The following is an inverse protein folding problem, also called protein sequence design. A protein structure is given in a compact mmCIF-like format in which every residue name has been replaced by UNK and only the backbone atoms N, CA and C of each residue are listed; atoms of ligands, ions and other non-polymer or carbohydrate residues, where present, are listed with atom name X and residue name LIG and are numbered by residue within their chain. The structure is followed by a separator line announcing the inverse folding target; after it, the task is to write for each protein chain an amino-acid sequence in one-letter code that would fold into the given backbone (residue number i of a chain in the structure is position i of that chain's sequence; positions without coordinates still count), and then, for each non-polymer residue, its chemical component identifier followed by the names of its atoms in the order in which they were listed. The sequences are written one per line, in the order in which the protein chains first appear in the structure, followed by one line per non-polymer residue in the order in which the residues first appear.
data_IF_389785745806
#
_entry.id   IF_389785745806
#
_cell.length_a   1.000
_cell.length_b   1.000
_cell.length_c   1.000
_cell.angle_alpha   90.00
_cell.angle_beta   90.00
_cell.angle_gamma   90.00
#
_symmetry.space_group_name_H-M   'P 1'
#
loop_
_entity.id
_entity.type
_entity.pdbx_description
1 polymer ?
#
# COMPACT_ATOMS: atom_id res chain seq x y z
N UNK A 1 -11.25 2.98 -7.94
CA UNK A 1 -12.48 2.31 -7.24
C UNK A 1 -12.05 2.31 -5.78
N UNK A 2 -11.11 3.40 -5.29
CA UNK A 2 -10.48 3.29 -3.75
C UNK A 2 -9.75 2.48 -3.35
N UNK A 3 -9.62 1.59 -4.26
CA UNK A 3 -8.53 0.20 -3.20
C UNK A 3 -9.82 -0.51 -2.88
N UNK A 4 -11.15 -0.52 -3.12
CA UNK A 4 -11.46 -2.15 -2.92
C UNK A 4 -11.66 -3.33 -3.85
N UNK A 5 -11.55 -4.30 -3.43
CA UNK A 5 -11.01 -5.80 -4.00
C UNK A 5 -11.68 -6.85 -3.20
N UNK A 6 -12.10 -6.89 -1.98
CA UNK A 6 -12.40 -7.85 -0.73
C UNK A 6 -13.63 -8.76 -1.69
N UNK A 7 -14.28 -7.85 -2.61
CA UNK A 7 -15.55 -8.98 -3.62
C UNK A 7 -15.73 -8.27 -4.70
N UNK A 8 -14.88 -7.05 -5.28
CA UNK A 8 -15.00 -6.78 -6.67
C UNK A 8 -13.74 -6.89 -7.88
N UNK A 9 -12.42 -7.53 -7.08
CA UNK A 9 -11.34 -7.41 -7.69
C UNK A 9 -12.07 -8.71 -8.78
N UNK A 10 -11.44 -8.77 -10.29
CA UNK A 10 -11.10 -9.98 -10.77
C UNK A 10 -10.41 -10.83 -10.71
N UNK A 11 -10.80 -11.98 -11.33
CA UNK A 11 -9.37 -13.11 -10.94
C UNK A 11 -8.27 -13.26 -11.13
N UNK A 12 -7.80 -12.19 -11.82
CA UNK A 12 -6.34 -11.92 -12.32
C UNK A 12 -5.73 -11.06 -10.92
N UNK A 13 -6.56 -10.24 -10.48
CA UNK A 13 -6.11 -9.59 -9.51
C UNK A 13 -6.16 -10.29 -7.83
N UNK A 14 -7.22 -10.94 -7.86
CA UNK A 14 -8.00 -11.61 -6.62
C UNK A 14 -6.18 -12.03 -5.79
N UNK A 15 -5.34 -12.57 -6.28
CA UNK A 15 -4.58 -12.64 -5.52
C UNK A 15 -3.87 -11.60 -4.12
N UNK A 16 -4.07 -10.51 -5.01
CA UNK A 16 -3.94 -9.38 -4.08
C UNK A 16 -4.77 -8.72 -2.73
N UNK A 17 -6.25 -9.24 -3.65
CA UNK A 17 -7.07 -8.65 -2.76
C UNK A 17 -7.44 -9.83 -1.78
N UNK A 18 -8.18 -10.99 -2.27
CA UNK A 18 -9.24 -11.93 -1.49
C UNK A 18 -8.49 -13.52 -2.77
N UNK A 19 -7.87 -14.18 -2.66
CA UNK A 19 -7.87 -15.47 -3.12
C UNK A 19 -8.89 -15.82 -3.65
N UNK A 20 -10.23 -16.04 -2.83
CA UNK A 20 -11.45 -16.97 -2.80
C UNK A 20 -11.70 -16.35 -4.43
N UNK A 21 -11.89 -14.78 -4.87
CA UNK A 21 -12.18 -13.96 -6.21
C UNK A 21 -11.44 -15.15 -7.14
N UNK A 22 -9.90 -16.01 -7.06
CA UNK A 22 -9.39 -16.94 -7.97
C UNK A 22 -10.43 -18.05 -9.18
N UNK A 23 -11.52 -18.02 -8.35
CA UNK A 23 -12.66 -18.94 -8.95
C UNK A 23 -13.96 -18.24 -9.40
N UNK A 24 -13.81 -16.71 -9.75
CA UNK A 24 -15.10 -16.36 -10.26
C UNK A 24 -14.50 -15.43 -11.33
N UNK A 25 -14.68 -16.19 -12.51
CA UNK A 25 -14.14 -15.83 -13.88
C UNK A 25 -15.38 -16.01 -14.61
N UNK A 26 -15.17 -15.39 -15.91
CA UNK A 26 -16.43 -15.75 -16.66
C UNK A 26 -16.40 -16.75 -17.46
N UNK A 27 -17.86 -17.37 -18.00
CA UNK A 27 -17.90 -19.23 -18.50
C UNK A 27 -16.45 -19.11 -19.83
N UNK A 28 -16.52 -17.93 -20.70
CA UNK A 28 -15.37 -18.28 -21.75
C UNK A 28 -13.75 -17.57 -21.55
N UNK A 29 -13.22 -17.68 -20.21
CA UNK A 29 -12.52 -16.87 -19.64
C UNK A 29 -11.18 -18.59 -19.96
N UNK A 30 -10.54 -18.76 -20.79
CA UNK A 30 -10.24 -19.79 -20.90
C UNK A 30 -8.42 -19.68 -19.54
N UNK A 31 -7.80 -18.35 -19.95
CA UNK A 31 -6.61 -18.23 -19.54
C UNK A 31 -6.78 -16.59 -19.36
N UNK A 32 -6.10 -16.25 -18.70
CA UNK A 32 -5.03 -14.16 -18.56
C UNK A 32 -4.29 -14.08 -18.05
N UNK A 33 -3.65 -12.87 -17.99
CA UNK A 33 -2.43 -12.38 -17.36
C UNK A 33 -2.63 -10.71 -17.38
N UNK A 34 -2.00 -9.97 -15.91
CA UNK A 34 -1.80 -8.91 -15.63
C UNK A 34 -0.47 -9.00 -15.80
N UNK A 35 0.08 -7.79 -16.81
CA UNK A 35 1.28 -7.48 -16.94
C UNK A 35 1.17 -5.97 -17.61
N UNK A 36 2.09 -5.49 -16.99
CA UNK A 36 2.55 -5.42 -15.01
C UNK A 36 1.18 -4.17 -14.81
N UNK A 37 0.67 -4.46 -13.63
CA UNK A 37 0.22 -3.60 -12.86
C UNK A 37 1.31 -2.44 -12.13
N UNK A 38 1.45 -1.18 -12.29
CA UNK A 38 2.43 -0.44 -11.23
C UNK A 38 1.81 0.57 -10.60
N UNK A 39 2.02 1.21 -9.92
CA UNK A 39 1.54 2.14 -9.29
C UNK A 39 2.50 2.92 -8.08
N UNK A 40 2.44 4.59 -7.78
CA UNK A 40 3.05 5.28 -7.11
C UNK A 40 2.31 6.12 -6.31
N UNK A 41 2.69 6.35 -5.32
CA UNK A 41 1.94 7.40 -4.17
C UNK A 41 3.15 8.21 -3.83
N UNK A 42 2.82 9.02 -3.45
CA UNK A 42 3.42 10.41 -2.42
C UNK A 42 2.54 11.40 -1.19
N UNK A 43 3.04 10.83 -0.01
CA UNK A 43 2.02 11.35 0.99
C UNK A 43 2.87 12.27 1.81
N UNK A 44 2.47 13.81 1.87
CA UNK A 44 3.21 14.35 2.66
C UNK A 44 2.30 15.60 3.21
N UNK A 45 1.31 15.02 3.92
CA UNK A 45 0.24 15.76 4.26
C UNK A 45 0.55 16.34 5.31
N UNK A 46 1.47 16.24 5.96
CA UNK A 46 2.18 17.19 7.24
C UNK A 46 3.02 18.25 6.76
N UNK A 47 3.33 18.22 5.24
CA UNK A 47 4.15 19.23 4.80
C UNK A 47 5.48 19.29 5.16
N UNK A 48 6.19 18.14 5.40
CA UNK A 48 7.48 17.74 5.92
C UNK A 48 8.44 18.40 5.27
N UNK A 49 8.54 18.26 4.00
CA UNK A 49 9.52 18.68 2.73
C UNK A 49 9.65 20.41 3.26
N UNK A 50 8.56 21.16 3.03
CA UNK A 50 8.49 22.42 2.87
C UNK A 50 8.92 22.96 4.34
N UNK A 51 8.94 22.11 5.32
CA UNK A 51 8.75 22.41 7.18
C UNK A 51 10.31 22.44 7.24
N UNK A 52 10.79 21.21 5.85
CA UNK A 52 12.71 21.18 6.77
C UNK A 52 13.11 22.38 5.75
N UNK A 53 12.62 22.79 4.79
CA UNK A 53 13.08 23.64 3.77
C UNK A 53 13.35 25.38 4.28
N UNK A 54 12.31 25.42 5.05
CA UNK A 54 11.57 26.51 6.30
C UNK A 54 12.91 26.39 7.18
N UNK A 55 13.19 25.20 7.99
CA UNK A 55 13.79 25.18 8.90
C UNK A 55 15.18 25.26 8.56
N UNK A 56 16.07 24.92 7.49
CA UNK A 56 17.18 25.36 7.28
C UNK A 56 17.53 26.64 6.58
N UNK A 57 16.51 27.20 5.66
CA UNK A 57 16.81 28.65 5.35
C UNK A 57 16.78 29.93 6.53
N UNK A 58 15.79 29.30 7.64
CA UNK A 58 16.00 30.29 8.78
C UNK A 58 17.39 30.18 9.80
N UNK A 59 17.74 29.00 9.41
CA UNK A 59 19.10 28.94 10.09
C UNK A 59 20.24 29.22 9.55
N UNK A 60 19.79 29.23 8.03
CA UNK A 60 21.15 30.02 7.12
C UNK A 60 20.97 31.39 7.23
N UNK A 61 20.19 32.29 7.85
CA UNK A 61 19.54 33.65 8.27
C UNK A 61 20.01 34.13 9.27
N UNK A 62 20.51 33.29 10.10
CA UNK A 62 20.70 33.13 11.93
C UNK A 62 19.11 34.37 12.35
N UNK A 63 17.71 33.19 11.86
CA UNK A 63 17.05 34.11 12.48
C UNK A 63 16.03 32.72 13.69
N UNK A 64 17.02 33.43 14.48
CA UNK A 64 16.65 32.21 16.07
C UNK A 64 14.66 32.25 16.34
N UNK A 65 14.26 33.09 16.26
CA UNK A 65 12.89 33.26 16.44
C UNK A 65 12.48 31.97 15.12
N UNK A 66 12.11 32.13 13.66
CA UNK A 66 12.12 31.87 12.72
C UNK A 66 12.69 30.03 13.04
N UNK A 67 14.51 29.83 13.26
CA UNK A 67 14.10 28.43 13.12
C UNK A 67 13.72 28.10 15.08
N UNK A 68 13.61 28.28 15.34
CA UNK A 68 12.72 27.65 16.61
C UNK A 68 11.22 27.53 16.58
N UNK A 69 10.74 28.60 15.58
CA UNK A 69 8.85 28.40 15.40
C UNK A 69 9.09 26.78 14.01
N UNK A 70 10.31 26.60 13.19
CA UNK A 70 10.11 25.94 12.14
C UNK A 70 10.44 24.38 12.65
N UNK A 71 11.60 24.44 13.50
CA UNK A 71 11.62 22.96 14.84
C UNK A 71 10.14 22.79 15.21
N UNK A 72 9.71 23.36 15.87
CA UNK A 72 8.61 23.49 16.35
C UNK A 72 7.68 22.51 15.63
N UNK A 73 7.39 23.01 14.44
CA UNK A 73 6.38 22.95 13.44
C UNK A 73 6.75 21.65 12.49
N UNK A 74 8.34 20.91 12.86
CA UNK A 74 8.80 19.79 12.38
C UNK A 74 8.51 18.15 13.03
N UNK A 75 8.02 18.66 14.66
CA UNK A 75 7.64 18.05 15.34
C UNK A 75 5.95 16.95 14.91
N UNK A 76 6.55 15.94 15.06
CA UNK A 76 5.49 14.73 14.37
C UNK A 76 4.69 14.55 13.24
N UNK A 77 5.27 15.28 11.86
CA UNK A 77 5.61 15.37 10.86
C UNK A 77 5.86 13.67 10.27
N UNK A 78 5.40 13.41 9.30
CA UNK A 78 6.35 12.36 8.31
C UNK A 78 5.84 12.99 6.81
N UNK A 79 6.86 11.86 6.02
CA UNK A 79 6.42 11.97 4.61
C UNK A 79 6.84 10.80 3.92
N UNK A 80 5.77 9.65 2.84
CA UNK A 80 5.22 8.36 2.45
C UNK A 80 5.61 8.67 1.30
N UNK A 81 6.34 7.54 0.40
CA UNK A 81 6.18 7.36 -0.53
C UNK A 81 6.53 6.08 -1.07
N UNK A 82 5.55 5.43 -2.00
CA UNK A 82 5.21 4.12 -2.20
C UNK A 82 5.40 4.09 -3.77
N UNK A 83 5.93 2.96 -4.26
CA UNK A 83 6.06 2.33 -5.10
C UNK A 83 5.99 0.88 -5.86
N UNK A 84 5.03 0.33 -6.42
CA UNK A 84 4.71 -1.21 -6.16
C UNK A 84 4.00 -1.27 -7.60
N UNK A 85 4.68 -2.72 -7.75
CA UNK A 85 3.81 -3.87 -9.23
C UNK A 85 3.90 -4.91 -9.12
N UNK A 86 2.66 -5.47 -10.02
CA UNK A 86 2.54 -6.68 -9.39
C UNK A 86 2.17 -7.16 -11.08
N UNK A 87 2.14 -8.65 -11.07
CA UNK A 87 1.88 -9.53 -12.29
C UNK A 87 0.80 -10.73 -11.96
N UNK A 88 0.23 -11.14 -12.71
CA UNK A 88 -0.81 -12.38 -12.39
C UNK A 88 -0.84 -13.20 -13.75
N UNK A 89 -0.64 -14.73 -13.24
CA UNK A 89 -1.13 -15.63 -14.67
C UNK A 89 -2.51 -16.57 -14.13
N UNK A 90 -3.85 -16.13 -14.71
CA UNK A 90 -4.83 -16.97 -14.05
C UNK A 90 -5.21 -18.43 -14.72
N UNK A 91 -5.60 -18.89 -14.65
CA UNK A 91 -6.07 -20.29 -15.31
C UNK A 91 -7.32 -20.96 -14.53
N UNK A 92 -8.30 -20.31 -15.17
CA UNK A 92 -9.62 -20.57 -14.48
C UNK A 92 -10.21 -22.45 -14.96
N UNK A 93 -10.54 -22.85 -13.97
CA UNK A 93 -10.71 -24.28 -14.04
C UNK A 93 -12.16 -24.97 -12.73
N UNK A 94 -12.85 -25.42 -13.75
CA UNK A 94 -14.36 -25.59 -12.91
C UNK A 94 -13.94 -26.70 -11.34
N UNK A 95 -12.81 -27.23 -11.14
CA UNK A 95 -12.61 -28.23 -10.28
C UNK A 95 -11.56 -27.08 -9.05
N UNK A 96 -10.56 -26.54 -9.57
CA UNK A 96 -9.87 -25.59 -8.64
C UNK A 96 -9.20 -24.73 -9.72
N UNK A 97 -9.66 -23.06 -9.59
CA UNK A 97 -9.15 -22.31 -9.99
C UNK A 97 -7.55 -21.81 -9.64
N UNK A 98 -6.82 -21.52 -10.58
CA UNK A 98 -5.52 -21.03 -10.05
C UNK A 98 -4.99 -20.07 -10.76
N UNK A 99 -3.88 -19.56 -10.35
CA UNK A 99 -3.51 -17.93 -10.71
C UNK A 99 -1.80 -17.94 -9.63
N UNK A 100 -0.96 -17.83 -10.39
CA UNK A 100 0.25 -17.57 -10.42
C UNK A 100 0.39 -16.56 -10.35
N UNK A 101 1.17 -15.65 -9.18
CA UNK A 101 1.24 -13.97 -9.22
C UNK A 101 3.01 -13.92 -8.92
N UNK A 102 3.31 -12.47 -8.96
CA UNK A 102 4.28 -12.04 -8.35
C UNK A 102 3.77 -10.66 -7.70
N UNK A 103 4.83 -10.22 -6.76
CA UNK A 103 4.22 -8.82 -6.55
C UNK A 103 6.02 -7.91 -5.82
N UNK A 104 5.87 -6.75 -6.21
CA UNK A 104 7.30 -6.10 -5.92
C UNK A 104 6.73 -5.05 -4.99
N UNK A 105 7.08 -4.19 -4.13
CA UNK A 105 6.52 -2.84 -3.34
C UNK A 105 7.78 -2.06 -2.44
N UNK A 106 7.69 -1.40 -2.47
CA UNK A 106 8.61 -0.32 -1.77
C UNK A 106 7.66 0.66 -1.23
N UNK A 107 7.91 0.94 0.60
CA UNK A 107 7.26 1.79 1.34
C UNK A 107 8.37 2.79 1.91
N UNK A 108 8.34 3.32 1.97
CA UNK A 108 9.16 4.60 2.26
C UNK A 108 9.01 5.85 3.46
N UNK A 109 9.06 5.71 4.45
CA UNK A 109 8.67 6.60 5.48
C UNK A 109 9.88 7.60 6.18
N UNK A 110 9.69 9.01 6.13
CA UNK A 110 10.52 9.64 6.58
C UNK A 110 10.09 10.45 8.04
N UNK A 111 11.08 10.79 8.83
CA UNK A 111 10.40 11.63 9.98
C UNK A 111 11.78 12.33 11.00
N UNK A 112 11.16 13.78 11.23
CA UNK A 112 12.17 14.17 12.04
C UNK A 112 12.51 13.77 13.10
N UNK A 113 13.76 13.58 13.73
CA UNK A 113 14.46 13.27 14.64
C UNK A 113 14.88 14.75 15.51
N UNK A 114 13.92 15.66 16.31
CA UNK A 114 14.48 16.80 16.64
C UNK A 114 15.63 16.73 17.80
N UNK A 115 16.72 17.65 17.89
CA UNK A 115 17.91 17.57 18.77
C UNK A 115 16.78 17.83 19.89
N UNK A 116 17.51 17.85 21.00
CA UNK A 116 17.34 18.60 22.52
C UNK A 116 17.32 19.91 22.29
N UNK A 117 16.42 20.29 23.02
CA UNK A 117 16.26 21.84 23.26
C UNK A 117 17.49 22.66 23.51
N UNK A 118 17.95 23.36 22.61
CA UNK A 118 19.39 23.97 23.22
C UNK A 118 19.09 25.86 22.76
N UNK A 119 19.85 26.35 23.85
CA UNK A 119 19.62 27.94 23.99
C UNK A 119 20.07 28.58 22.47
N UNK A 120 20.71 27.96 21.98
CA UNK A 120 21.03 28.01 20.45
C UNK A 120 20.04 27.29 19.51
N UNK A 121 18.90 28.05 18.43
CA UNK A 121 18.33 27.12 17.80
C UNK A 121 18.99 26.65 16.59
N UNK A 122 19.95 27.34 16.00
CA UNK A 122 20.74 27.36 14.90
C UNK A 122 21.29 25.89 15.13
N UNK A 123 22.25 25.89 16.50
CA UNK A 123 22.69 24.60 16.68
C UNK A 123 21.41 23.56 16.96
N UNK A 124 20.94 23.56 17.09
CA UNK A 124 19.34 22.72 17.85
C UNK A 124 19.35 22.48 16.13
N UNK A 125 18.87 23.08 14.96
CA UNK A 125 18.70 22.95 13.41
C UNK A 125 20.25 22.08 12.95
N UNK A 126 20.55 22.60 13.30
CA UNK A 126 22.41 21.75 13.00
C UNK A 126 22.46 20.35 13.42
N UNK A 127 21.73 20.11 15.08
CA UNK A 127 21.85 18.64 15.51
C UNK A 127 20.80 17.77 15.32
N UNK A 128 19.30 18.42 14.60
CA UNK A 128 18.29 17.64 14.43
C UNK A 128 18.42 16.57 12.82
N UNK A 129 18.13 15.21 13.20
CA UNK A 129 18.05 14.82 11.92
C UNK A 129 16.73 14.45 11.19
N UNK A 130 16.89 14.23 9.82
CA UNK A 130 15.84 13.26 9.33
C UNK A 130 15.97 11.46 9.08
N UNK A 131 14.96 10.89 9.86
CA UNK A 131 15.40 9.44 10.30
C UNK A 131 14.11 9.24 8.76
N UNK A 132 14.93 7.94 8.11
CA UNK A 132 14.22 7.47 6.88
C UNK A 132 13.73 6.00 7.06
N UNK A 133 12.92 5.27 7.33
CA UNK A 133 13.14 3.59 7.05
C UNK A 133 12.39 3.52 6.05
N UNK A 134 12.78 2.29 5.17
CA UNK A 134 11.89 1.69 3.81
C UNK A 134 12.05 -0.23 4.25
N UNK A 135 10.86 -0.52 3.57
CA UNK A 135 10.80 -1.64 3.82
C UNK A 135 10.50 -2.19 1.79
N UNK A 136 11.74 -3.02 1.43
CA UNK A 136 10.89 -3.58 0.16
C UNK A 136 10.42 -5.24 0.03
N UNK A 137 9.80 -5.62 -0.42
CA UNK A 137 9.08 -6.92 -0.12
C UNK A 137 8.90 -7.55 -2.20
N UNK A 138 9.71 -8.47 -1.99
CA UNK A 138 9.37 -9.07 -3.02
C UNK A 138 8.08 -10.43 -2.74
N UNK A 139 7.13 -10.74 -3.39
CA UNK A 139 6.23 -11.70 -3.44
C UNK A 139 5.96 -12.72 -4.41
N UNK A 140 6.37 -13.94 -4.51
CA UNK A 140 6.10 -15.16 -5.52
C UNK A 140 5.19 -15.79 -4.74
N UNK A 141 4.00 -16.37 -5.71
CA UNK A 141 2.77 -17.34 -4.80
C UNK A 141 1.66 -18.20 -5.91
N UNK A 142 1.51 -18.95 -4.95
CA UNK A 142 0.11 -19.36 -6.32
C UNK A 142 -1.05 -19.70 -5.68
N UNK A 143 -2.06 -18.70 -6.18
CA UNK A 143 -3.49 -18.74 -5.45
C UNK A 143 -4.07 -19.76 -6.03
N UNK A 144 -5.28 -20.51 -4.63
CA UNK A 144 -6.09 -21.23 -5.87
C UNK A 144 -7.37 -21.28 -4.99
N UNK A 145 -8.58 -21.49 -5.62
CA UNK A 145 -9.80 -21.07 -5.20
C UNK A 145 -10.54 -22.15 -5.45
N UNK A 146 -11.61 -22.26 -4.84
CA UNK A 146 -13.04 -23.32 -5.41
C UNK A 146 -14.43 -22.57 -4.90
N UNK A 147 -15.39 -22.68 -6.18
CA UNK A 147 -16.42 -22.62 -6.48
C UNK A 147 -17.03 -23.72 -5.26
N UNK A 148 -18.55 -23.26 -4.29
CA UNK A 148 -19.25 -24.87 -4.30
C UNK A 148 -20.79 -24.31 -3.64
N UNK A 149 -21.65 -24.82 -3.78
CA UNK A 149 -22.77 -24.45 -3.53
C UNK A 149 -23.01 -25.56 -1.85
N UNK A 150 -23.64 -24.91 -1.23
CA UNK A 150 -23.58 -25.41 0.53
C UNK A 150 -24.84 -25.01 0.57
N UNK A 151 -25.84 -25.77 1.24
CA UNK A 151 -27.29 -25.40 1.44
C UNK A 151 -27.90 -24.75 0.73
N UNK A 152 -27.90 -25.18 -0.73
CA UNK A 152 -28.35 -23.81 -1.25
C UNK A 152 -27.94 -22.68 -1.71
N UNK A 153 -26.90 -21.96 -0.82
CA UNK A 153 -25.85 -20.95 -1.04
C UNK A 153 -25.01 -21.24 -1.70
N UNK A 154 -24.02 -20.23 -2.55
CA UNK A 154 -23.21 -19.64 -3.71
C UNK A 154 -21.89 -19.26 -2.23
N UNK A 155 -21.03 -19.96 -2.25
CA UNK A 155 -19.72 -19.91 -1.96
C UNK A 155 -18.22 -20.25 -2.40
N UNK A 156 -17.85 -18.74 -2.37
CA UNK A 156 -15.67 -19.46 -2.67
C UNK A 156 -15.08 -19.17 -1.48
N UNK A 157 -14.16 -20.37 -2.21
CA UNK A 157 -12.80 -20.31 -0.87
C UNK A 157 -11.35 -20.25 -1.77
N UNK A 158 -10.10 -19.68 -0.94
CA UNK A 158 -9.30 -19.54 -1.47
C UNK A 158 -8.45 -19.55 -0.57
N UNK A 159 -6.95 -20.07 -1.26
CA UNK A 159 -5.59 -20.11 -0.24
C UNK A 159 -4.45 -19.44 -1.11
N UNK A 160 -3.66 -19.01 -0.90
CA UNK A 160 -2.18 -18.28 -1.72
C UNK A 160 -0.99 -18.89 -0.69
N UNK A 161 -0.74 -20.08 -0.59
CA UNK A 161 0.88 -19.71 0.04
C UNK A 161 1.78 -19.14 -0.38
N UNK A 162 2.77 -18.17 -0.36
CA UNK A 162 3.44 -17.60 -1.08
C UNK A 162 5.20 -17.72 0.25
N UNK A 163 6.09 -17.50 -1.02
CA UNK A 163 7.32 -16.92 -0.19
C UNK A 163 7.36 -15.56 -0.61
N UNK A 164 7.97 -14.74 0.17
CA UNK A 164 8.20 -13.02 0.71
C UNK A 164 9.90 -12.75 0.64
N UNK A 165 10.92 -12.46 0.15
CA UNK A 165 11.73 -11.37 -0.01
C UNK A 165 11.86 -10.20 0.91
N UNK A 166 11.77 -9.72 2.08
CA UNK A 166 11.59 -8.63 2.69
C UNK A 166 13.32 -7.92 2.99
N UNK A 167 13.27 -6.48 2.25
CA UNK A 167 14.17 -5.91 2.48
C UNK A 167 14.15 -4.56 3.31
N UNK A 168 14.89 -4.54 4.21
CA UNK A 168 15.08 -3.14 5.11
C UNK A 168 16.12 -2.46 5.20
N UNK A 169 16.15 -0.97 5.00
CA UNK A 169 16.87 -0.18 4.73
C UNK A 169 16.81 0.81 5.61
N UNK A 170 17.53 1.67 6.45
CA UNK A 170 17.44 2.78 7.61
C UNK A 170 18.32 3.80 6.76
N UNK A 171 18.31 4.78 6.74
CA UNK A 171 19.33 6.09 6.89
C UNK A 171 18.59 7.19 7.39
N UNK A 172 20.02 7.89 8.30
CA UNK A 172 19.65 8.99 8.92
C UNK A 172 20.90 10.20 8.72
N UNK A 173 20.58 11.48 7.95
CA UNK A 173 20.59 12.70 7.80
C UNK A 173 20.29 13.34 8.14
N UNK A 174 21.05 15.01 8.11
CA UNK A 174 20.69 16.25 8.50
C UNK A 174 19.65 16.78 8.17
N UNK A 175 19.25 17.96 8.51
CA UNK A 175 18.09 18.43 7.82
C UNK A 175 18.62 18.89 6.16
N UNK A 176 19.89 19.41 6.03
CA UNK A 176 20.60 19.99 4.69
C UNK A 176 20.84 19.03 3.62
N UNK A 177 20.86 17.49 3.81
CA UNK A 177 21.34 16.49 3.46
C UNK A 177 20.62 16.21 3.29
N UNK A 178 18.97 16.26 3.29
CA UNK A 178 18.10 14.73 3.20
C UNK A 178 17.99 15.02 1.59
N UNK A 179 17.62 13.85 1.79
CA UNK A 179 17.38 13.64 -0.35
C UNK A 179 16.79 11.98 0.11
N UNK A 180 15.58 11.74 -0.35
CA UNK A 180 14.72 10.24 -1.08
C UNK A 180 15.44 9.39 -1.84
N UNK A 181 17.02 9.71 -2.04
CA UNK A 181 17.00 9.11 -3.04
C UNK A 181 18.56 7.72 -2.59
N UNK A 182 19.20 8.39 -0.99
CA UNK A 182 20.37 7.82 -0.99
C UNK A 182 19.85 6.93 0.17
N UNK A 183 19.08 5.97 -0.01
CA UNK A 183 18.60 5.03 0.63
C UNK A 183 19.08 3.04 0.66
N UNK A 184 20.44 3.12 -0.22
CA UNK A 184 20.74 1.70 -0.95
C UNK A 184 21.91 1.22 0.06
N UNK A 185 22.33 2.11 0.82
CA UNK A 185 23.86 1.19 1.34
C UNK A 185 23.78 0.51 2.41
N UNK A 186 22.92 0.31 3.40
CA UNK A 186 22.90 -0.94 4.13
C UNK A 186 21.84 -1.92 4.49
N UNK A 187 21.46 -2.28 3.38
CA UNK A 187 20.18 -3.35 3.35
C UNK A 187 20.31 -4.43 4.39
N UNK A 188 19.80 -5.04 5.21
CA UNK A 188 19.26 -6.57 5.36
C UNK A 188 18.16 -6.91 4.74
N UNK A 189 18.42 -8.50 4.74
CA UNK A 189 17.59 -9.12 4.00
C UNK A 189 16.68 -10.31 4.51
N UNK A 190 15.82 -10.31 5.05
CA UNK A 190 14.52 -11.78 4.94
C UNK A 190 13.86 -12.35 4.23
N UNK A 191 13.96 -13.85 4.37
CA UNK A 191 13.09 -14.90 3.32
C UNK A 191 12.31 -15.48 4.25
N UNK A 192 10.57 -15.13 4.17
CA UNK A 192 9.58 -15.58 4.54
C UNK A 192 8.63 -16.74 4.03
N UNK A 193 8.02 -17.54 4.24
CA UNK A 193 6.50 -18.35 3.69
C UNK A 193 5.55 -17.40 4.45
N UNK A 194 4.88 -17.16 3.71
CA UNK A 194 3.42 -16.97 4.23
C UNK A 194 2.03 -17.44 3.18
N UNK A 195 0.73 -17.45 3.79
CA UNK A 195 0.01 -17.75 3.50
C UNK A 195 -1.36 -16.50 3.67
N UNK A 196 -2.26 -16.33 2.79
CA UNK A 196 -3.67 -15.66 2.47
C UNK A 196 -4.31 -16.57 2.30
N UNK A 197 -5.37 -15.91 2.93
CA UNK A 197 -7.18 -16.95 2.59
C UNK A 197 -7.82 -15.90 2.62
N UNK A 198 -9.15 -16.46 2.11
CA UNK A 198 -10.48 -15.67 1.46
C UNK A 198 -11.66 -16.83 1.72
N UNK A 199 -12.98 -15.99 1.61
CA UNK A 199 -13.94 -16.65 1.81
C UNK A 199 -14.97 -15.30 0.98
N UNK A 200 -16.08 -15.85 0.24
CA UNK A 200 -17.30 -14.91 -0.08
C UNK A 200 -18.12 -16.21 -0.46
N UNK A 201 -19.07 -15.20 -0.20
CA UNK A 201 -20.40 -15.62 -0.84
C UNK A 201 -21.46 -14.82 -1.29
N UNK A 202 -21.82 -15.67 -2.03
CA UNK A 202 -23.30 -14.46 -3.37
C UNK A 202 -24.60 -15.08 -2.94
N UNK A 203 -25.22 -13.87 -3.16
CA UNK A 203 -26.34 -13.81 -3.71
C UNK A 203 -27.04 -12.99 -4.14
N UNK A 204 -27.42 -13.45 -5.73
CA UNK A 204 -27.90 -12.70 -6.69
C UNK A 204 -26.91 -11.83 -7.27
N UNK A 205 -26.95 -10.54 -7.40
CA UNK A 205 -25.65 -9.67 -7.25
C UNK A 205 -24.98 -9.19 -6.05
N UNK A 206 -25.33 -9.77 -5.18
CA UNK A 206 -24.82 -9.19 -3.47
C UNK A 206 -23.63 -10.16 -3.55
N UNK A 207 -22.53 -9.38 -2.51
CA UNK A 207 -21.64 -10.19 -2.42
C UNK A 207 -21.04 -9.77 -1.05
N UNK A 208 -20.53 -10.76 -0.21
CA UNK A 208 -20.13 -10.63 1.07
C UNK A 208 -18.69 -11.09 1.23
N UNK A 209 -17.68 -11.44 1.79
CA UNK A 209 -16.67 -11.73 1.59
C UNK A 209 -15.65 -11.39 3.12
N UNK A 210 -14.57 -12.03 3.01
CA UNK A 210 -13.46 -11.86 3.95
C UNK A 210 -12.38 -12.33 3.68
N UNK A 211 -11.17 -11.25 3.57
CA UNK A 211 -9.93 -12.03 3.83
C UNK A 211 -8.68 -11.60 4.53
N UNK A 212 -7.92 -12.40 4.47
CA UNK A 212 -7.06 -12.75 5.81
C UNK A 212 -5.66 -12.88 4.99
N UNK A 213 -4.32 -12.08 4.84
CA UNK A 213 -3.44 -11.48 4.16
C UNK A 213 -2.34 -11.67 5.04
N UNK A 214 -1.21 -12.39 5.16
CA UNK A 214 -0.01 -12.50 6.05
C UNK A 214 -0.34 -12.98 7.20
N UNK A 215 -1.39 -13.99 7.16
CA UNK A 215 -1.35 -15.18 8.42
C UNK A 215 -0.18 -14.95 9.08
N UNK A 216 1.23 -15.42 8.88
CA UNK A 216 1.92 -15.79 9.47
C UNK A 216 3.20 -14.88 9.82
N UNK A 217 2.48 -14.02 11.06
CA UNK A 217 3.07 -13.24 11.70
C UNK A 217 5.21 -13.13 11.87
N UNK A 218 5.64 -12.31 11.31
CA UNK A 218 6.89 -12.14 11.66
C UNK A 218 7.49 -10.99 12.10
N UNK A 219 8.62 -10.61 13.01
CA UNK A 219 9.28 -9.32 12.85
C UNK A 219 10.89 -9.28 12.22
N UNK A 220 11.23 -8.33 11.79
CA UNK A 220 12.12 -8.29 11.03
C UNK A 220 12.89 -6.87 11.50
N UNK A 221 14.34 -7.46 12.22
CA UNK A 221 15.11 -6.00 12.56
C UNK A 221 15.75 -5.64 11.38
N UNK A 222 15.99 -4.13 11.81
CA UNK A 222 16.79 -3.53 10.74
C UNK A 222 17.98 -3.58 11.13
N UNK A 223 19.45 -2.80 10.50
CA UNK A 223 20.52 -2.88 10.85
C UNK A 223 20.42 -1.59 11.53
N UNK A 224 20.86 -1.80 12.85
CA UNK A 224 21.25 -0.95 14.38
C UNK A 224 22.14 -0.34 14.17
N UNK A 225 22.48 1.20 14.37
CA UNK A 225 23.90 1.69 14.81
C UNK A 225 23.88 3.46 15.06
N UNK A 226 24.58 4.46 15.21
CA UNK A 226 24.95 5.67 15.63
C UNK A 226 25.42 6.34 14.17
N UNK A 227 24.38 7.90 13.66
CA UNK A 227 24.87 8.45 12.90
C UNK A 227 25.42 9.92 13.48
N UNK A 228 26.61 10.34 13.31
CA UNK A 228 26.86 11.98 14.17
C UNK A 228 26.34 12.30 12.89
N UNK A 229 25.35 13.24 13.51
CA UNK A 229 24.26 14.37 13.03
C UNK A 229 25.03 16.14 13.23
N UNK A 230 25.43 16.93 12.92
CA UNK A 230 26.15 18.02 13.66
C UNK A 230 26.90 17.62 14.83
N UNK A 231 26.60 17.87 16.42
CA UNK A 231 27.01 17.06 17.16
C UNK A 231 26.56 16.39 18.22
N UNK A 232 25.69 15.49 17.33
CA UNK A 232 24.72 14.53 18.57
C UNK A 232 25.21 13.23 17.47
N UNK A 233 24.94 12.20 18.31
CA UNK A 233 25.22 10.91 17.97
C UNK A 233 23.62 10.27 17.59
N UNK A 234 23.09 9.86 16.90
CA UNK A 234 21.36 9.66 16.38
C UNK A 234 21.35 8.59 16.29
N UNK A 235 20.72 7.48 16.99
CA UNK A 235 20.66 6.08 17.12
C UNK A 235 19.41 5.57 16.22
N UNK A 236 20.25 5.08 15.21
CA UNK A 236 18.97 4.25 14.20
C UNK A 236 19.11 2.32 14.63
N UNK A 237 17.91 2.15 13.98
CA UNK A 237 17.43 0.61 14.22
C UNK A 237 15.90 0.48 15.02
N UNK A 238 15.50 -0.33 13.33
CA UNK A 238 13.89 -0.60 13.81
C UNK A 238 13.61 -1.33 13.97
N UNK A 239 12.22 -2.13 13.99
CA UNK A 239 11.66 -3.47 13.62
C UNK A 239 10.42 -3.14 12.91
N UNK A 240 10.79 -4.16 11.69
CA UNK A 240 9.50 -3.93 10.96
C UNK A 240 8.57 -5.17 10.89
N UNK A 241 7.25 -5.27 11.15
CA UNK A 241 6.82 -6.37 11.44
C UNK A 241 5.44 -6.69 10.66
N UNK A 242 5.43 -8.12 9.91
CA UNK A 242 4.63 -8.57 8.80
C UNK A 242 4.04 -9.12 9.72
N UNK A 243 2.21 -8.32 10.09
CA UNK A 243 1.23 -9.08 11.13
C UNK A 243 0.32 -9.63 10.05
N UNK A 244 -0.66 -10.38 10.00
CA UNK A 244 -2.30 -11.09 9.77
C UNK A 244 -2.76 -9.30 9.56
N UNK A 245 -3.40 -9.20 8.46
CA UNK A 245 -4.53 -8.55 7.94
C UNK A 245 -5.56 -8.83 7.80
N UNK A 246 -6.79 -8.92 8.55
CA UNK A 246 -8.19 -9.22 8.22
C UNK A 246 -8.66 -8.20 7.51
N UNK A 247 -9.05 -8.54 6.49
CA UNK A 247 -10.49 -7.49 5.41
C UNK A 247 -11.62 -7.83 5.34
N UNK A 248 -12.53 -7.26 6.04
CA UNK A 248 -14.32 -7.35 5.37
C UNK A 248 -14.64 -6.76 4.24
N UNK A 249 -15.35 -7.23 3.23
CA UNK A 249 -16.02 -6.80 2.38
C UNK A 249 -17.73 -7.31 1.60
N UNK A 250 -18.59 -5.99 1.36
CA UNK A 250 -19.57 -6.35 0.95
C UNK A 250 -19.78 -5.63 -0.11
N UNK A 251 -20.63 -5.74 -1.39
CA UNK A 251 -20.80 -4.71 -2.47
C UNK A 251 -21.80 -5.70 -3.46
N UNK A 252 -22.47 -4.75 -4.22
CA UNK A 252 -23.41 -5.06 -5.46
C UNK A 252 -22.87 -5.13 -6.78
N UNK A 253 -22.68 -6.15 -7.12
CA UNK A 253 -21.70 -6.46 -8.38
C UNK A 253 -22.32 -6.52 -9.62
N UNK A 254 -23.07 -6.16 -10.56
CA UNK A 254 -23.85 -6.42 -11.74
C UNK A 254 -23.15 -6.02 -13.09
N UNK A 255 -23.52 -6.62 -14.12
CA UNK A 255 -22.62 -6.46 -15.59
C UNK A 255 -22.14 -5.34 -15.71
N UNK A 256 -23.01 -4.18 -15.54
CA UNK A 256 -22.52 -2.51 -15.82
C UNK A 256 -22.22 -1.68 -14.70
N UNK A 257 -22.64 -2.22 -13.19
CA UNK A 257 -22.11 -1.83 -12.61
C UNK A 257 -22.21 -2.45 -11.02
N UNK A 258 -21.04 -1.96 -10.54
CA UNK A 258 -20.47 -2.42 -9.29
C UNK A 258 -20.43 -1.52 -8.31
N UNK A 259 -20.74 -1.44 -6.85
CA UNK A 259 -20.15 -0.88 -5.87
C UNK A 259 -19.77 -1.84 -4.60
N UNK A 260 -18.84 -1.00 -4.56
CA UNK A 260 -18.28 -1.73 -3.18
C UNK A 260 -17.62 -1.03 -2.05
N UNK A 261 -17.85 -2.01 -0.95
CA UNK A 261 -17.08 -1.13 0.33
C UNK A 261 -16.18 -2.44 1.51
N UNK A 262 -15.00 -1.77 1.42
CA UNK A 262 -13.97 -3.11 2.07
C UNK A 262 -13.30 -1.90 3.42
N UNK A 263 -13.63 -3.07 4.92
CA UNK A 263 -12.96 -2.41 6.27
C UNK A 263 -11.80 -3.44 6.33
N UNK A 264 -10.91 -3.14 7.23
CA UNK A 264 -9.87 -3.53 7.74
C UNK A 264 -10.33 -3.61 9.34
N UNK A 265 -10.60 -5.24 9.61
CA UNK A 265 -10.82 -5.17 10.89
C UNK A 265 -9.83 -4.60 12.34
N UNK A 266 -8.46 -4.77 11.68
CA UNK A 266 -7.33 -4.40 12.77
C UNK A 266 -6.48 -3.57 11.78
N UNK A 267 -5.85 -2.92 12.70
CA UNK A 267 -4.53 -2.69 11.94
C UNK A 267 -3.55 -2.95 11.81
N UNK A 268 -2.80 -2.74 10.51
CA UNK A 268 -1.86 -3.22 10.49
C UNK A 268 -0.43 -2.34 10.88
N UNK A 269 0.42 -2.75 11.54
CA UNK A 269 1.63 -2.20 12.26
C UNK A 269 2.57 -2.28 11.43
N UNK A 270 4.03 -1.61 11.22
CA UNK A 270 4.80 -1.89 10.17
C UNK A 270 5.88 -1.68 10.92
N UNK A 271 6.31 -0.50 11.30
CA UNK A 271 7.79 -0.06 11.92
C UNK A 271 7.53 0.40 13.35
N UNK A 272 7.88 -0.06 14.36
CA UNK A 272 7.40 -0.23 15.94
C UNK A 272 7.45 1.45 16.60
N UNK A 273 8.63 2.02 15.42
CA UNK A 273 8.77 3.15 16.32
C UNK A 273 8.71 4.47 15.31
N UNK A 274 7.71 3.81 14.34
CA UNK A 274 7.13 5.40 13.52
C UNK A 274 5.50 5.26 13.84
N UNK A 275 4.86 6.44 13.51
CA UNK A 275 3.23 6.50 13.11
C UNK A 275 2.80 5.86 11.98
N UNK A 276 3.16 4.48 11.66
CA UNK A 276 2.91 4.36 10.17
C UNK A 276 1.86 3.28 9.82
N UNK A 277 1.02 3.05 11.53
CA UNK A 277 0.09 2.36 10.94
C UNK A 277 -0.50 2.67 10.42
N UNK A 278 -1.90 1.28 9.43
CA UNK A 278 -3.03 1.82 8.58
C UNK A 278 -3.67 0.92 9.01
N UNK A 279 -4.96 1.22 9.07
CA UNK A 279 -6.43 0.92 8.92
C UNK A 279 -7.38 1.10 7.98
N UNK A 280 -7.96 1.02 6.85
CA UNK A 280 -8.34 1.06 5.75
C UNK A 280 -10.13 1.27 5.81
N UNK A 281 -10.45 2.05 5.60
CA UNK A 281 -11.76 2.14 4.96
C UNK A 281 -11.82 2.74 3.66
N UNK A 282 -12.63 2.04 2.62
CA UNK A 282 -12.53 1.94 1.26
C UNK A 282 -13.83 1.85 0.60
N UNK A 283 -13.97 2.67 -0.42
CA UNK A 283 -15.75 2.58 -0.78
C UNK A 283 -15.21 2.78 -2.44
N UNK A 284 -16.05 1.94 -3.24
CA UNK A 284 -15.86 2.17 -4.80
C UNK A 284 -16.85 2.22 -5.77
N UNK A 285 -17.15 2.63 -6.68
CA UNK A 285 -17.92 2.51 -7.20
C UNK A 285 -17.31 2.45 -9.12
N UNK A 286 -17.56 1.14 -9.75
CA UNK A 286 -17.78 1.48 -10.86
C UNK A 286 -19.04 1.07 -11.92
N UNK A 287 -18.60 1.77 -12.78
CA UNK A 287 -19.74 2.19 -14.34
C UNK A 287 -18.98 1.33 -15.57
N UNK A 288 -19.54 0.54 -16.30
CA UNK A 288 -19.12 -0.48 -17.40
C UNK A 288 -20.04 0.14 -18.51
N UNK A 289 -19.67 1.00 -19.62
CA UNK A 289 -20.26 1.39 -20.58
C UNK A 289 -20.08 0.75 -21.53
N UNK A 290 -21.03 -0.24 -22.05
CA UNK A 290 -21.12 -1.31 -23.66
C UNK A 290 -19.96 -2.10 -23.31
N UNK A 291 -19.33 -2.02 -22.03
CA UNK A 291 -18.09 -3.19 -21.92
C UNK A 291 -17.23 -3.15 -22.35
N UNK A 292 -16.45 -2.09 -22.97
CA UNK A 292 -15.49 -1.42 -23.46
C UNK A 292 -14.64 -0.10 -22.43
N UNK A 293 -15.49 0.77 -21.82
CA UNK A 293 -15.07 1.94 -21.53
C UNK A 293 -15.71 0.98 -19.81
N UNK A 294 -14.64 1.58 -18.85
CA UNK A 294 -15.02 1.52 -17.44
C UNK A 294 -14.98 2.87 -16.52
N UNK A 295 -15.43 3.52 -15.94
CA UNK A 295 -15.74 5.04 -15.14
C UNK A 295 -15.40 4.18 -13.43
N UNK A 296 -14.51 4.21 -13.05
CA UNK A 296 -13.98 4.30 -11.94
C UNK A 296 -14.30 5.47 -10.48
N UNK A 297 -14.98 5.44 -9.57
CA UNK A 297 -14.54 6.18 -8.58
C UNK A 297 -14.71 5.50 -7.21
N UNK A 298 -14.04 6.08 -6.12
CA UNK A 298 -13.73 5.65 -4.98
C UNK A 298 -13.46 6.73 -3.67
N UNK A 299 -13.73 6.79 -2.67
CA UNK A 299 -12.69 6.99 -1.42
C UNK A 299 -12.06 5.84 -1.03
N UNK A 300 -11.19 6.00 -0.12
CA UNK A 300 -10.22 5.63 0.94
C UNK A 300 -9.98 6.54 2.50
N UNK A 301 -9.71 6.13 3.43
CA UNK A 301 -9.10 6.96 4.83
C UNK A 301 -8.49 6.27 5.43
N UNK A 302 -7.22 5.80 5.93
CA UNK A 302 -6.94 5.42 7.11
C UNK A 302 -7.54 5.99 8.60
N UNK A 303 -7.91 4.87 9.07
CA UNK A 303 -8.65 5.24 10.58
C UNK A 303 -7.69 5.11 11.37
N UNK A 304 -6.62 4.32 10.96
CA UNK A 304 -5.27 4.14 12.71
C UNK A 304 -4.80 5.82 12.81
N UNK A 305 -5.04 6.81 11.71
CA UNK A 305 -4.23 7.83 11.70
C UNK A 305 -5.14 8.94 11.96
N UNK A 306 -4.98 10.50 12.24
CA UNK A 306 -5.97 11.82 11.92
C UNK A 306 -4.90 12.09 10.18
N UNK A 307 -5.96 11.18 9.21
CA UNK A 307 -5.46 11.43 7.85
C UNK A 307 -6.78 11.84 7.03
N UNK A 308 -6.08 13.02 5.85
CA UNK A 308 -7.58 13.48 5.20
C UNK A 308 -7.86 12.23 4.39
N UNK A 309 -9.17 11.73 3.91
CA UNK A 309 -9.64 11.27 3.12
C UNK A 309 -9.42 11.42 1.52
N UNK A 310 -8.78 10.18 1.06
CA UNK A 310 -8.30 9.75 -0.62
C UNK A 310 -9.42 9.85 -1.30
N UNK A 311 -9.64 10.93 -2.63
CA UNK A 311 -10.69 10.57 -3.99
C UNK A 311 -9.45 9.77 -4.67
N UNK A 312 -10.29 8.83 -5.63
CA UNK A 312 -9.68 8.70 -6.57
C UNK A 312 -10.57 8.24 -7.65
N UNK A 313 -9.58 8.65 -9.06
CA UNK A 313 -10.96 8.43 -10.36
C UNK A 313 -10.14 7.93 -11.01
N UNK A 314 -10.90 6.78 -12.03
CA UNK A 314 -9.84 5.72 -12.64
C UNK A 314 -10.78 5.44 -14.18
N UNK A 315 -10.07 5.60 -15.60
CA UNK A 315 -10.85 5.05 -16.55
C UNK A 315 -10.16 3.36 -17.39
N UNK A 316 -11.12 2.72 -17.45
CA UNK A 316 -10.72 1.51 -18.23
C UNK A 316 -10.94 1.47 -19.63
N UNK A 317 -9.83 0.61 -20.50
CA UNK A 317 -10.68 0.89 -21.47
C UNK A 317 -9.97 -1.00 -21.62
N UNK A 318 -11.19 -1.34 -22.57
CA UNK A 318 -11.43 -2.99 -23.15
C UNK A 318 -12.03 -3.12 -24.33
N UNK A 319 -11.04 -2.90 -25.64
CA UNK A 319 -11.44 -2.82 -26.94
C UNK A 319 -11.20 -4.55 -26.85
N UNK A 320 -12.71 -5.07 -27.80
CA UNK A 320 -13.42 -6.14 -28.24
C UNK A 320 -13.03 -7.28 -26.93
N UNK A 321 -13.14 -6.88 -25.73
CA UNK A 321 -13.02 -7.64 -24.58
C UNK A 321 -12.15 -8.60 -24.41
N UNK A 322 -10.97 -8.03 -24.95
CA UNK A 322 -9.31 -8.94 -25.21
C UNK A 322 -8.16 -8.57 -24.38
N UNK A 323 -7.97 -6.95 -24.40
CA UNK A 323 -7.19 -6.53 -23.25
C UNK A 323 -8.12 -5.65 -22.23
N UNK A 324 -7.33 -5.36 -21.24
CA UNK A 324 -7.65 -3.91 -20.50
C UNK A 324 -6.56 -3.37 -19.97
N UNK A 325 -6.66 -2.15 -20.43
CA UNK A 325 -5.84 -1.13 -19.79
C UNK A 325 -6.61 0.26 -19.06
N UNK A 326 -6.36 -0.02 -17.88
CA UNK A 326 -6.54 1.01 -16.78
C UNK A 326 -5.69 1.77 -16.06
N UNK A 327 -6.35 3.10 -15.84
CA UNK A 327 -5.50 4.21 -15.29
C UNK A 327 -6.01 4.78 -14.66
N UNK A 328 -5.20 5.19 -13.35
CA UNK A 328 -6.37 5.32 -12.24
C UNK A 328 -5.29 6.54 -11.01
N UNK A 329 -5.80 7.51 -10.84
CA UNK A 329 -5.32 8.94 -9.92
C UNK A 329 -5.92 8.78 -8.66
N UNK A 330 -5.35 9.20 -7.10
CA UNK A 330 -5.83 9.29 -6.11
C UNK A 330 -5.35 10.53 -6.07
N UNK A 331 -6.37 11.39 -4.94
CA UNK A 331 -6.10 12.87 -4.50
C UNK A 331 -6.11 13.26 -2.65
N UNK A 332 -5.61 13.39 -2.51
CA UNK A 332 -5.86 13.85 -0.99
C UNK A 332 -5.63 15.27 -1.17
N UNK A 333 -4.53 15.52 -1.35
CA UNK A 333 -4.17 17.55 -1.17
C UNK A 333 -2.83 17.62 -2.50
N UNK A 334 -2.59 18.74 -2.66
CA UNK A 334 -1.68 18.91 -3.59
C UNK A 334 -0.13 18.05 -3.14
N UNK A 335 -0.38 18.23 -1.95
CA UNK A 335 1.34 17.11 -1.37
C UNK A 335 0.69 15.53 -0.99
N UNK A 336 0.07 15.26 -1.51
CA UNK A 336 -0.63 13.77 -1.14
C UNK A 336 -1.39 13.18 -2.43
N UNK A 337 -0.68 12.15 -3.03
CA UNK A 337 -1.43 11.86 -4.76
C UNK A 337 -0.45 10.76 -5.13
N UNK A 338 -1.28 10.25 -6.25
CA UNK A 338 -1.02 9.04 -6.36
C UNK A 338 -1.51 8.55 -7.70
N UNK A 339 -1.06 7.53 -8.33
CA UNK A 339 -1.15 7.47 -9.75
C UNK A 339 -1.01 5.74 -10.16
N UNK A 340 -1.61 4.86 -10.92
CA UNK A 340 -1.70 3.58 -11.57
C UNK A 340 -2.22 3.09 -12.73
N UNK A 341 -1.39 2.10 -13.25
CA UNK A 341 -1.95 1.55 -14.71
C UNK A 341 -1.79 -0.17 -14.78
N UNK A 342 -2.73 -0.44 -15.32
CA UNK A 342 -2.77 -2.24 -15.25
C UNK A 342 -3.35 -2.58 -16.41
N UNK A 343 -2.54 -2.98 -16.94
CA UNK A 343 -2.83 -4.10 -18.51
C UNK A 343 -3.29 -5.60 -17.67
N UNK A 344 -4.46 -6.02 -18.49
CA UNK A 344 -4.88 -7.09 -18.37
C UNK A 344 -5.26 -7.57 -19.72
N UNK A 345 -4.95 -8.81 -20.23
CA UNK A 345 -5.16 -9.87 -20.97
C UNK A 345 -5.96 -10.94 -20.75
N UNK A 346 -7.49 -10.95 -21.22
CA UNK A 346 -8.20 -12.54 -21.13
C UNK A 346 -7.98 -13.36 -22.14
N UNK A 347 -8.54 -14.89 -22.56
CA UNK A 347 -8.16 -15.35 -23.69
C UNK A 347 -9.11 -16.36 -23.40
#
# INVERSE_FOLDING_TARGET
MGGTGVVSASYLTAPFYNPALTAIYRRNDDAGMLVPSLGISYDDQDKLLDKVDDAVSAAERDDWPATQAALQALSGTQAKVDFGGAVAFGIPNRFIAANIFGKAYIENVATPDIAPDNPDPIQQAVDTAIKTASVAVTEIGISLAKYQTLYGQHFSFGLSPKIQRIYTYTSVNSLQDFKFDNIREDATSDVAFNLDAGALWFHGPFRAGISARNMLSRSIDTKSGFVTVGGRDVAYGYQYQLQPLYTVGAGFIADYFQLSVDYDLNKEKKFTQFDDDVQMFRAGIEVDLVRQIQLRGGYHKNLARDSEGTLTAGIGLSPLNLFELSVAASYTSPQAMGASVNFLATY
#
